data_IF_585436334742
#
_entry.id   IF_585436334742
#
_cell.length_a   1.000
_cell.length_b   1.000
_cell.length_c   1.000
_cell.angle_alpha   90.00
_cell.angle_beta   90.00
_cell.angle_gamma   90.00
#
_symmetry.space_group_name_H-M   'P 1'
#
loop_
_entity.id
_entity.type
_entity.pdbx_description
1 polymer ?
#
# COMPACT_ATOMS: atom_id res chain seq x y z
N UNK A 1 68.28 -31.15 -45.94
CA UNK A 1 67.46 -30.21 -46.92
C UNK A 1 66.47 -29.88 -46.68
N UNK A 2 65.73 -28.54 -46.79
CA UNK A 2 65.34 -27.67 -46.47
C UNK A 2 63.76 -28.04 -47.07
N UNK A 3 62.47 -27.65 -46.81
CA UNK A 3 61.66 -26.68 -47.12
C UNK A 3 60.14 -27.08 -46.81
N UNK A 4 59.53 -26.01 -45.20
CA UNK A 4 58.34 -24.88 -45.29
C UNK A 4 57.21 -25.39 -45.86
N UNK A 5 56.55 -25.03 -44.68
CA UNK A 5 55.10 -24.60 -44.37
C UNK A 5 53.88 -24.85 -45.78
N UNK A 6 52.79 -25.27 -45.04
CA UNK A 6 51.10 -24.01 -44.78
C UNK A 6 50.45 -24.34 -43.89
N UNK A 7 49.42 -23.40 -42.91
CA UNK A 7 48.86 -22.97 -41.94
C UNK A 7 47.63 -23.52 -42.89
N UNK A 8 46.29 -24.04 -41.40
CA UNK A 8 45.29 -24.02 -42.16
C UNK A 8 44.56 -24.12 -40.51
N UNK A 9 43.40 -22.99 -40.05
CA UNK A 9 42.30 -23.36 -39.63
C UNK A 9 41.80 -25.28 -38.52
N UNK A 10 42.23 -25.22 -37.46
CA UNK A 10 41.34 -23.76 -36.07
C UNK A 10 40.11 -23.83 -36.64
N UNK A 11 39.14 -24.50 -36.19
CA UNK A 11 37.50 -24.54 -35.13
C UNK A 11 37.00 -25.91 -35.19
N UNK A 12 36.28 -25.85 -33.43
CA UNK A 12 35.23 -26.83 -33.05
C UNK A 12 35.22 -27.07 -31.47
N UNK A 13 34.78 -26.05 -30.92
CA UNK A 13 33.82 -26.16 -29.72
C UNK A 13 34.10 -27.13 -28.99
N UNK A 14 34.90 -26.81 -27.44
CA UNK A 14 33.77 -26.11 -26.42
C UNK A 14 32.65 -26.72 -26.34
N UNK A 15 32.33 -27.97 -25.53
CA UNK A 15 31.17 -27.91 -24.66
C UNK A 15 31.42 -29.08 -23.68
N UNK A 16 31.11 -28.94 -22.55
CA UNK A 16 30.52 -29.68 -21.02
C UNK A 16 31.81 -29.06 -19.84
N UNK A 17 30.71 -28.30 -19.05
CA UNK A 17 30.95 -28.05 -17.56
C UNK A 17 29.80 -27.25 -17.32
N UNK A 18 29.30 -27.58 -16.58
CA UNK A 18 28.47 -27.37 -15.55
C UNK A 18 27.66 -28.09 -14.99
N UNK A 19 27.11 -28.99 -13.75
CA UNK A 19 26.52 -29.44 -13.38
C UNK A 19 26.82 -29.78 -11.86
N UNK A 20 26.82 -28.50 -11.42
CA UNK A 20 27.20 -28.76 -9.51
C UNK A 20 25.03 -28.38 -9.28
N UNK A 21 24.57 -29.61 -8.82
CA UNK A 21 23.72 -29.87 -8.11
C UNK A 21 23.91 -29.29 -6.84
N UNK A 22 23.03 -28.23 -6.32
CA UNK A 22 23.05 -27.61 -5.49
C UNK A 22 21.98 -28.48 -4.63
N UNK A 23 22.74 -29.64 -3.27
CA UNK A 23 21.60 -30.18 -2.49
C UNK A 23 21.68 -29.15 -1.38
N UNK A 24 20.46 -28.19 -1.57
CA UNK A 24 20.00 -27.25 -0.14
C UNK A 24 18.95 -28.88 0.85
N UNK A 25 19.78 -28.78 1.88
CA UNK A 25 19.21 -29.74 2.98
C UNK A 25 18.16 -29.03 3.78
N UNK A 26 16.77 -28.90 3.70
CA UNK A 26 15.78 -28.68 4.23
C UNK A 26 15.31 -28.84 5.66
N UNK A 27 16.52 -28.35 6.13
CA UNK A 27 15.90 -28.22 7.62
C UNK A 27 15.19 -27.13 8.55
N UNK A 28 14.17 -27.27 8.72
CA UNK A 28 13.48 -26.87 10.18
C UNK A 28 11.88 -25.85 9.68
N UNK A 29 10.84 -27.11 10.19
CA UNK A 29 10.35 -26.14 11.27
C UNK A 29 8.94 -25.48 10.57
N UNK A 30 7.37 -25.86 10.99
CA UNK A 30 6.11 -24.92 10.75
C UNK A 30 5.81 -25.25 9.78
N UNK A 31 4.51 -25.62 9.49
CA UNK A 31 3.26 -25.14 8.48
C UNK A 31 3.50 -23.45 8.42
N UNK A 32 4.40 -22.65 7.54
CA UNK A 32 4.21 -21.63 7.19
C UNK A 32 2.70 -21.16 6.33
N UNK A 33 2.37 -20.23 6.99
CA UNK A 33 0.97 -19.72 6.19
C UNK A 33 1.83 -19.33 5.20
N UNK A 34 0.90 -19.44 3.47
CA UNK A 34 1.45 -19.27 2.38
C UNK A 34 1.99 -18.20 2.17
N UNK A 35 3.41 -17.61 2.56
CA UNK A 35 3.90 -16.33 2.35
C UNK A 35 3.16 -15.36 0.73
N UNK A 36 3.07 -14.36 0.43
CA UNK A 36 2.69 -13.55 -0.77
C UNK A 36 1.42 -14.50 -1.24
N UNK A 37 0.60 -14.17 0.04
CA UNK A 37 -1.05 -15.08 -0.92
C UNK A 37 -1.71 -14.25 -0.49
N UNK A 38 -3.11 -15.05 -0.66
CA UNK A 38 -4.36 -14.33 0.26
C UNK A 38 -5.25 -15.35 0.24
N UNK A 39 -6.39 -15.18 1.21
CA UNK A 39 -7.02 -15.69 1.75
C UNK A 39 -8.52 -15.15 2.15
N UNK A 40 -9.43 -15.23 1.64
CA UNK A 40 -10.90 -15.24 1.75
C UNK A 40 -10.93 -15.38 3.47
N UNK A 41 -11.57 -13.96 4.37
CA UNK A 41 -12.41 -13.86 5.63
C UNK A 41 -13.80 -14.05 5.26
N UNK A 42 -14.61 -14.16 6.39
CA UNK A 42 -15.77 -13.59 7.20
C UNK A 42 -16.07 -12.26 6.61
N UNK A 43 -17.04 -12.27 5.10
CA UNK A 43 -17.49 -11.21 4.85
C UNK A 43 -18.07 -10.02 5.76
N UNK A 44 -18.00 -9.12 5.64
CA UNK A 44 -18.76 -7.84 6.59
C UNK A 44 -20.18 -7.83 6.66
N UNK A 45 -20.96 -7.93 7.83
CA UNK A 45 -22.34 -8.51 7.60
C UNK A 45 -23.04 -7.40 6.93
N UNK A 46 -22.35 -5.88 6.76
CA UNK A 46 -23.70 -5.00 6.03
C UNK A 46 -22.42 -4.29 5.62
N UNK A 47 -22.74 -3.34 4.74
CA UNK A 47 -21.65 -3.15 3.49
C UNK A 47 -22.15 -1.54 3.05
N UNK A 48 -21.54 0.04 3.29
CA UNK A 48 -21.89 0.69 2.68
C UNK A 48 -20.85 1.76 1.68
N UNK A 49 -20.64 2.98 1.09
CA UNK A 49 -19.53 3.55 1.00
C UNK A 49 -18.56 4.71 1.50
N UNK A 50 -18.01 4.81 1.37
CA UNK A 50 -17.36 5.59 2.16
C UNK A 50 -16.90 5.25 3.69
N UNK A 51 -16.64 3.81 4.24
CA UNK A 51 -15.95 3.13 4.95
C UNK A 51 -14.77 3.49 5.07
N UNK A 52 -14.47 3.81 6.46
CA UNK A 52 -12.97 3.63 6.94
C UNK A 52 -12.92 2.55 7.87
N UNK A 53 -11.64 1.98 8.13
CA UNK A 53 -10.86 1.02 9.10
C UNK A 53 -10.08 1.55 9.62
N UNK A 54 -10.20 1.33 11.04
CA UNK A 54 -8.71 1.02 11.93
C UNK A 54 -8.72 -0.52 12.85
N UNK A 55 -7.37 -0.13 13.15
CA UNK A 55 -6.83 -1.21 13.86
C UNK A 55 -6.68 -0.94 15.40
N UNK A 56 -7.24 -1.38 16.59
CA UNK A 56 -7.36 -1.73 18.00
C UNK A 56 -7.17 -2.74 18.51
N UNK A 57 -5.94 -2.77 19.57
CA UNK A 57 -5.82 -4.28 20.28
C UNK A 57 -5.99 -5.54 19.40
N UNK A 58 -5.47 -5.39 18.19
CA UNK A 58 -5.34 -6.52 17.06
C UNK A 58 -6.64 -6.75 16.57
N UNK A 59 -7.67 -5.64 16.66
CA UNK A 59 -9.08 -5.95 16.06
C UNK A 59 -9.27 -5.25 15.43
N UNK A 60 -9.85 -5.00 14.43
CA UNK A 60 -10.21 -4.11 13.17
C UNK A 60 -11.94 -3.59 13.25
N UNK A 61 -11.51 -2.12 13.27
CA UNK A 61 -13.02 -1.91 13.47
C UNK A 61 -13.41 -1.39 12.06
N UNK A 62 -14.52 -1.37 11.64
CA UNK A 62 -15.33 -0.80 10.24
C UNK A 62 -16.10 0.01 10.39
N UNK A 63 -15.79 1.22 10.11
CA UNK A 63 -16.89 2.60 10.67
C UNK A 63 -17.16 3.23 9.28
N UNK A 64 -18.33 4.15 9.58
CA UNK A 64 -19.24 5.04 8.47
C UNK A 64 -20.13 4.75 8.34
N UNK A 65 -21.02 5.47 7.94
CA UNK A 65 -22.90 5.52 7.98
C UNK A 65 -23.24 5.81 9.13
N UNK A 66 -24.24 4.88 9.55
CA UNK A 66 -24.44 4.06 10.99
C UNK A 66 -23.53 3.15 11.22
N UNK A 67 -22.95 2.56 10.88
CA UNK A 67 -22.32 1.18 11.22
C UNK A 67 -21.05 1.12 11.98
N UNK A 68 -20.73 0.28 12.67
CA UNK A 68 -19.53 -0.16 13.20
C UNK A 68 -19.52 -1.23 13.90
N UNK A 69 -18.44 -2.35 12.76
CA UNK A 69 -17.96 -3.45 13.14
C UNK A 69 -16.78 -3.58 13.60
N UNK A 70 -16.86 -4.52 14.74
CA UNK A 70 -15.60 -5.22 14.91
C UNK A 70 -15.00 -6.47 14.64
N UNK A 71 -13.99 -6.68 13.42
CA UNK A 71 -13.73 -8.06 13.45
C UNK A 71 -12.53 -7.97 14.12
N UNK A 72 -12.65 -10.25 14.18
CA UNK A 72 -11.93 -10.43 15.31
C UNK A 72 -11.28 -11.48 14.35
N UNK A 73 -9.71 -11.15 13.72
CA UNK A 73 -9.19 -12.14 13.13
C UNK A 73 -8.79 -13.32 13.64
N UNK A 74 -8.74 -13.70 14.85
CA UNK A 74 -8.55 -15.08 15.99
C UNK A 74 -9.30 -15.92 15.84
N UNK A 75 -10.84 -15.44 15.18
CA UNK A 75 -11.81 -16.56 15.26
C UNK A 75 -12.69 -16.25 13.92
N UNK A 76 -11.84 -15.57 13.23
CA UNK A 76 -12.90 -15.46 12.29
C UNK A 76 -14.21 -14.23 12.22
N UNK A 77 -14.52 -13.52 12.89
CA UNK A 77 -16.10 -13.13 13.26
C UNK A 77 -16.14 -11.89 13.34
N UNK A 78 -17.42 -11.13 13.38
CA UNK A 78 -17.73 -10.19 13.28
C UNK A 78 -18.67 -9.73 14.55
N UNK A 79 -18.55 -9.01 15.09
CA UNK A 79 -19.51 -8.04 16.42
C UNK A 79 -20.02 -7.16 16.17
N UNK A 80 -21.59 -6.63 15.65
CA UNK A 80 -21.98 -5.22 15.79
C UNK A 80 -21.12 -4.68 17.02
N UNK A 81 -20.87 -3.19 16.90
CA UNK A 81 -20.35 -2.32 18.01
C UNK A 81 -21.65 -1.14 18.26
N UNK A 82 -21.57 -0.37 19.13
CA UNK A 82 -22.36 1.15 19.05
C UNK A 82 -22.20 2.13 17.90
N UNK A 83 -23.23 2.28 17.58
CA UNK A 83 -23.17 2.68 16.42
C UNK A 83 -22.77 4.36 16.63
N UNK A 84 -22.33 5.08 15.30
CA UNK A 84 -22.01 6.51 15.49
C UNK A 84 -23.04 6.93 15.76
N UNK A 85 -23.27 8.47 16.30
CA UNK A 85 -24.30 9.36 17.07
C UNK A 85 -24.62 10.02 15.74
N UNK A 86 -23.83 10.35 15.54
CA UNK A 86 -23.66 11.40 13.79
C UNK A 86 -23.97 9.83 12.24
N UNK A 87 -24.60 9.78 12.24
CA UNK A 87 -24.37 8.56 11.02
C UNK A 87 -23.85 9.48 9.78
N UNK A 88 -22.69 8.85 9.14
CA UNK A 88 -22.16 10.00 8.12
C UNK A 88 -21.48 8.92 7.35
N UNK A 89 -20.65 8.85 5.87
CA UNK A 89 -19.91 8.33 5.52
C UNK A 89 -18.92 9.33 5.00
N UNK A 90 -17.13 8.65 4.72
CA UNK A 90 -16.42 9.43 4.05
C UNK A 90 -15.78 9.90 5.37
N UNK A 91 -15.80 9.34 6.48
CA UNK A 91 -14.68 9.53 7.47
C UNK A 91 -13.45 9.91 7.47
N UNK A 92 -12.53 10.35 7.63
CA UNK A 92 -11.07 9.68 7.98
C UNK A 92 -10.91 9.35 9.22
N UNK A 93 -10.05 8.50 9.64
CA UNK A 93 -10.15 7.63 11.02
C UNK A 93 -8.84 8.20 11.08
N UNK A 94 -8.31 8.11 12.87
CA UNK A 94 -6.92 8.19 13.12
C UNK A 94 -7.48 7.52 14.60
N UNK A 95 -6.08 6.56 14.73
CA UNK A 95 -6.07 5.83 16.35
C UNK A 95 -5.05 6.49 17.19
N UNK A 96 -5.04 6.77 18.82
CA UNK A 96 -4.71 7.70 19.10
C UNK A 96 -5.23 6.98 20.91
N UNK A 97 -4.22 6.18 21.79
CA UNK A 97 -4.64 6.07 23.08
C UNK A 97 -5.45 4.83 23.05
N UNK A 98 -5.05 4.00 21.96
CA UNK A 98 -6.30 2.81 21.66
C UNK A 98 -7.86 3.85 21.51
N UNK A 99 -7.86 4.59 21.22
CA UNK A 99 -9.24 5.22 20.53
C UNK A 99 -9.40 5.24 19.30
N UNK A 100 -10.54 5.37 18.72
CA UNK A 100 -10.82 5.81 17.35
C UNK A 100 -11.25 6.96 17.31
N UNK A 101 -10.95 7.62 16.56
CA UNK A 101 -11.19 9.40 16.35
C UNK A 101 -11.69 9.00 14.69
N UNK A 102 -12.76 9.93 14.61
CA UNK A 102 -13.80 10.04 13.48
C UNK A 102 -13.67 11.78 13.26
N UNK A 103 -12.98 12.47 12.29
CA UNK A 103 -13.30 13.08 11.32
C UNK A 103 -13.78 13.53 10.32
N UNK A 104 -14.11 14.46 10.11
CA UNK A 104 -15.30 15.02 9.27
C UNK A 104 -16.24 14.17 8.65
N UNK A 105 -16.70 14.12 7.47
CA UNK A 105 -17.13 13.01 6.79
C UNK A 105 -18.94 13.90 6.13
N UNK A 106 -19.44 12.81 5.54
CA UNK A 106 -20.89 13.57 5.04
C UNK A 106 -22.22 13.18 5.54
N UNK A 107 -22.56 13.44 6.90
CA UNK A 107 -24.08 13.04 7.67
C UNK A 107 -24.92 13.62 6.49
N UNK A 108 -25.35 14.20 5.85
CA UNK A 108 -25.97 14.37 4.70
C UNK A 108 -25.66 14.17 3.25
N UNK A 109 -25.93 15.36 2.75
CA UNK A 109 -25.31 15.98 1.07
C UNK A 109 -24.00 16.89 1.31
N UNK A 110 -23.77 17.55 2.63
CA UNK A 110 -22.76 18.07 2.98
C UNK A 110 -21.27 17.70 3.72
N UNK A 111 -20.44 17.68 3.51
CA UNK A 111 -19.19 17.91 4.18
C UNK A 111 -19.25 18.42 5.43
N UNK A 112 -18.80 17.92 6.07
CA UNK A 112 -19.13 18.61 8.13
C UNK A 112 -17.85 18.81 8.68
N UNK A 113 -17.69 19.15 9.86
CA UNK A 113 -16.22 19.35 10.60
C UNK A 113 -16.49 19.12 11.93
N UNK A 114 -17.03 17.56 12.19
CA UNK A 114 -17.52 16.74 12.87
C UNK A 114 -16.37 16.07 13.45
N UNK A 115 -16.27 15.87 15.08
CA UNK A 115 -15.25 15.17 15.74
C UNK A 115 -15.89 14.28 16.56
N UNK A 116 -15.80 12.95 16.46
CA UNK A 116 -16.16 12.01 17.02
C UNK A 116 -15.38 10.88 17.58
N UNK A 117 -15.54 10.67 18.99
CA UNK A 117 -14.40 9.48 19.68
C UNK A 117 -14.88 7.97 19.85
N UNK A 118 -14.74 7.12 19.35
CA UNK A 118 -14.85 5.59 20.06
C UNK A 118 -13.98 5.03 20.75
N UNK A 119 -14.54 4.41 21.89
CA UNK A 119 -13.69 3.66 22.90
C UNK A 119 -14.34 2.80 22.84
N UNK A 120 -13.38 1.38 22.45
CA UNK A 120 -13.82 0.58 22.30
C UNK A 120 -13.86 -0.54 23.62
N UNK A 121 -12.80 0.03 24.56
CA UNK A 121 -13.10 -0.81 25.59
C UNK A 121 -14.44 -0.70 26.76
N UNK A 122 -15.18 0.87 26.22
CA UNK A 122 -16.09 1.06 27.21
C UNK A 122 -17.78 1.02 25.60
N UNK A 123 -17.42 0.57 24.21
CA UNK A 123 -18.22 0.74 23.43
C UNK A 123 -19.33 1.72 23.51
N UNK A 124 -18.61 2.71 23.80
CA UNK A 124 -18.87 4.01 24.00
C UNK A 124 -18.66 5.19 22.91
N UNK A 125 -19.29 5.89 22.68
CA UNK A 125 -18.63 7.54 21.65
C UNK A 125 -18.93 8.26 22.54
N UNK A 126 -17.95 9.53 22.22
CA UNK A 126 -17.87 10.33 22.84
C UNK A 126 -17.52 12.08 21.65
N UNK A 127 -17.85 13.00 22.21
CA UNK A 127 -17.89 14.03 21.02
C UNK A 127 -16.47 14.58 21.76
N UNK A 128 -15.25 14.95 20.48
CA UNK A 128 -14.24 15.48 19.93
C UNK A 128 -14.51 16.57 19.84
N UNK A 129 -13.48 17.10 19.51
CA UNK A 129 -13.38 19.24 18.82
C UNK A 129 -13.48 19.05 17.87
N UNK A 130 -14.31 20.19 17.33
CA UNK A 130 -14.63 19.97 15.62
C UNK A 130 -13.63 20.72 15.20
N UNK A 131 -13.25 20.34 13.92
CA UNK A 131 -12.23 20.70 12.81
C UNK A 131 -12.49 22.35 12.34
N UNK A 132 -11.97 23.13 12.50
CA UNK A 132 -11.75 24.77 11.49
C UNK A 132 -12.29 24.62 10.42
N UNK A 133 -12.64 23.53 9.54
CA UNK A 133 -13.12 23.36 8.01
C UNK A 133 -14.07 22.29 7.98
N UNK A 134 -14.99 22.18 7.17
CA UNK A 134 -15.63 21.16 6.57
C UNK A 134 -14.79 20.37 5.63
N UNK A 135 -14.84 19.01 6.09
CA UNK A 135 -14.49 18.22 4.87
C UNK A 135 -15.18 16.48 5.08
N UNK A 136 -14.46 15.97 4.08
CA UNK A 136 -15.42 14.85 3.66
C UNK A 136 -14.19 14.28 2.76
N UNK A 137 -13.88 12.55 2.98
CA UNK A 137 -12.50 11.75 2.08
C UNK A 137 -11.20 12.48 1.99
N UNK A 138 -11.17 12.69 3.31
CA UNK A 138 -9.62 13.53 3.66
C UNK A 138 -8.80 12.15 3.81
N UNK A 139 -7.53 12.10 3.62
CA UNK A 139 -6.99 11.00 4.18
C UNK A 139 -6.29 11.64 5.40
N UNK A 140 -5.94 10.90 6.61
CA UNK A 140 -5.52 11.59 7.37
C UNK A 140 -4.35 10.47 7.76
N UNK A 141 -3.38 10.76 8.76
CA UNK A 141 -2.45 9.85 8.97
C UNK A 141 -1.67 10.51 10.43
N UNK A 142 -1.46 9.59 10.96
CA UNK A 142 -0.75 9.91 12.64
C UNK A 142 0.62 9.60 12.94
N UNK A 143 1.42 10.39 13.16
CA UNK A 143 3.18 10.33 13.44
C UNK A 143 2.95 10.82 14.28
N UNK A 144 3.75 10.53 15.21
CA UNK A 144 4.02 10.98 17.25
C UNK A 144 3.05 11.27 18.04
N UNK A 145 1.47 10.53 18.01
CA UNK A 145 0.59 11.18 18.54
C UNK A 145 -0.21 12.40 17.73
N UNK A 146 0.35 13.06 16.64
CA UNK A 146 0.12 14.20 15.91
C UNK A 146 -0.78 13.64 14.35
N UNK A 147 -1.99 13.98 14.40
CA UNK A 147 -2.47 14.07 12.83
C UNK A 147 -2.73 14.55 12.04
N UNK A 148 -2.23 14.67 10.96
CA UNK A 148 -1.66 15.28 9.65
C UNK A 148 -2.90 14.60 8.42
N UNK A 149 -3.74 15.92 8.48
CA UNK A 149 -4.63 16.06 7.22
C UNK A 149 -4.02 16.27 5.57
N UNK A 150 -3.73 15.84 5.10
CA UNK A 150 -3.24 15.87 3.65
C UNK A 150 -3.58 15.85 2.52
N UNK A 151 -3.88 16.72 1.70
CA UNK A 151 -4.36 16.84 0.50
C UNK A 151 -5.73 17.07 0.75
N UNK A 152 -7.29 16.98 0.28
CA UNK A 152 -8.36 17.34 -0.08
C UNK A 152 -8.65 18.75 0.76
N UNK A 153 -9.77 19.20 0.98
CA UNK A 153 -10.21 20.63 1.04
C UNK A 153 -10.63 21.42 2.31
N UNK A 154 -9.75 22.80 2.55
CA UNK A 154 -10.70 23.73 3.33
C UNK A 154 -11.24 24.97 2.41
N UNK A 155 -11.43 24.74 1.37
CA UNK A 155 -12.87 25.08 0.61
C UNK A 155 -12.05 25.34 -0.77
N UNK A 156 -11.22 25.58 -1.49
CA UNK A 156 -11.01 25.28 -3.24
C UNK A 156 -9.77 24.94 -3.29
N UNK A 157 -9.09 24.80 -4.87
CA UNK A 157 -9.08 23.55 -5.52
C UNK A 157 -7.49 22.94 -5.48
N UNK A 158 -6.93 23.41 -4.65
CA UNK A 158 -5.59 22.61 -4.81
C UNK A 158 -5.53 21.48 -3.34
N UNK A 159 -5.65 20.33 -3.59
CA UNK A 159 -5.55 19.48 -2.59
C UNK A 159 -4.27 19.54 -1.97
N UNK A 160 -3.25 20.63 -1.77
CA UNK A 160 -2.08 20.48 -1.51
C UNK A 160 -1.79 21.07 -0.02
N UNK A 161 -3.10 20.91 0.85
CA UNK A 161 -3.29 20.98 2.09
C UNK A 161 -2.25 20.16 3.31
N UNK A 162 -1.71 20.70 3.94
CA UNK A 162 -1.03 20.27 4.92
C UNK A 162 -1.51 20.50 6.30
N UNK A 163 -2.03 20.15 7.12
CA UNK A 163 -2.46 20.54 8.67
C UNK A 163 -2.05 19.76 8.91
N UNK A 164 -1.40 20.23 11.09
CA UNK A 164 -1.13 18.90 11.32
C UNK A 164 -2.64 19.54 12.83
N UNK A 165 -2.66 18.35 13.35
CA UNK A 165 -3.37 18.41 14.55
C UNK A 165 -3.08 17.71 15.87
N UNK A 166 -2.41 18.34 17.29
CA UNK A 166 -2.10 17.73 18.15
C UNK A 166 -3.39 17.64 19.00
N UNK A 167 -3.88 16.11 19.32
CA UNK A 167 -5.17 15.46 20.08
C UNK A 167 -5.07 15.84 21.43
N UNK A 168 -3.63 15.79 21.70
CA UNK A 168 -3.02 16.18 23.12
C UNK A 168 -3.24 17.36 23.46
N UNK A 169 -2.80 18.14 22.88
CA UNK A 169 -3.33 19.87 23.25
C UNK A 169 -4.68 20.18 22.43
N UNK A 170 -5.45 19.71 21.17
CA UNK A 170 -6.13 19.98 20.52
C UNK A 170 -5.93 21.14 19.88
N UNK A 171 -4.27 21.91 19.36
CA UNK A 171 -3.95 22.64 18.60
C UNK A 171 -3.80 22.74 17.27
N UNK A 172 -4.00 23.44 16.34
CA UNK A 172 -3.45 23.21 14.91
C UNK A 172 -2.59 23.87 14.50
N UNK A 173 -1.63 23.63 13.67
CA UNK A 173 -0.69 23.89 12.59
C UNK A 173 -0.60 23.81 11.34
N UNK A 174 -0.57 24.65 11.08
CA UNK A 174 0.44 24.47 9.33
C UNK A 174 1.38 24.23 9.13
N UNK A 175 1.34 23.10 7.82
CA UNK A 175 2.35 22.46 7.90
C UNK A 175 2.90 22.88 5.75
N UNK A 176 4.03 22.71 5.74
CA UNK A 176 4.48 23.01 4.18
C UNK A 176 3.59 21.90 3.35
N UNK A 177 3.04 23.00 2.56
CA UNK A 177 1.85 22.44 1.43
C UNK A 177 2.57 21.11 0.79
N UNK A 178 1.65 20.34 0.28
CA UNK A 178 2.10 19.15 -1.45
C UNK A 178 2.88 19.93 -1.93
N UNK A 179 3.89 19.78 -2.81
CA UNK A 179 4.18 20.31 -4.08
C UNK A 179 3.22 19.64 -5.08
N UNK A 180 2.77 18.49 -5.36
CA UNK A 180 1.83 18.73 -6.68
C UNK A 180 0.58 18.78 -5.49
N UNK A 181 -0.70 19.17 -6.04
CA UNK A 181 -1.99 18.84 -5.71
C UNK A 181 -2.43 17.68 -5.86
N UNK A 182 -3.24 16.69 -5.59
CA UNK A 182 -3.94 15.68 -6.21
C UNK A 182 -4.73 15.29 -4.82
N UNK A 183 -6.22 14.88 -6.06
CA UNK A 183 -7.30 13.84 -5.56
C UNK A 183 -7.79 12.73 -5.45
N UNK A 184 -7.90 11.64 -4.83
CA UNK A 184 -8.29 10.25 -5.08
C UNK A 184 -6.86 9.36 -4.85
N UNK A 185 -6.11 9.94 -4.32
CA UNK A 185 -4.75 9.72 -3.92
C UNK A 185 -5.13 8.66 -2.05
N UNK A 186 -4.35 7.84 -2.36
CA UNK A 186 -4.00 7.54 -0.89
C UNK A 186 -2.68 7.73 -0.58
N UNK A 187 -2.66 7.72 1.40
CA UNK A 187 -1.52 7.79 2.02
C UNK A 187 -1.11 6.72 3.08
N UNK A 188 0.16 6.66 3.72
CA UNK A 188 0.02 6.03 4.60
C UNK A 188 1.29 6.42 5.47
N UNK A 189 1.55 6.03 6.49
CA UNK A 189 2.65 6.29 7.52
C UNK A 189 3.60 5.28 7.60
N UNK A 190 4.52 5.73 7.66
CA UNK A 190 6.17 4.44 7.81
C UNK A 190 7.29 4.88 7.78
N UNK A 191 8.03 4.21 8.56
CA UNK A 191 9.04 4.93 9.66
C UNK A 191 9.37 6.49 9.94
N UNK A 192 7.99 6.92 10.69
CA UNK A 192 7.52 8.48 10.99
C UNK A 192 7.51 9.46 9.77
N UNK A 193 7.08 8.47 8.53
CA UNK A 193 7.13 9.57 7.16
C UNK A 193 6.17 9.13 6.85
N UNK A 194 5.29 10.39 6.50
CA UNK A 194 3.87 9.99 5.50
C UNK A 194 3.99 9.79 3.52
N UNK A 195 3.69 8.98 3.05
CA UNK A 195 4.00 8.58 1.78
C UNK A 195 2.44 8.88 1.04
N UNK A 196 2.13 9.56 0.37
CA UNK A 196 1.21 9.79 -1.04
C UNK A 196 2.22 9.50 -2.02
N UNK A 197 0.55 8.82 -2.53
CA UNK A 197 1.42 8.33 -3.83
C UNK A 197 0.10 8.27 -4.96
N UNK A 198 0.58 8.36 -6.22
CA UNK A 198 -0.77 8.64 -6.99
C UNK A 198 -1.64 10.10 -7.24
N UNK A 199 -2.80 9.81 -7.39
CA UNK A 199 -3.86 10.78 -7.32
C UNK A 199 -4.40 11.10 -8.98
N UNK A 200 -4.80 12.13 -8.72
CA UNK A 200 -5.45 12.89 -9.83
C UNK A 200 -5.63 14.48 -9.76
N UNK A 201 -4.72 14.99 -11.17
CA UNK A 201 -4.67 16.00 -11.07
C UNK A 201 -3.70 16.18 -12.58
N UNK A 202 -4.67 17.14 -13.57
CA UNK A 202 -5.79 16.74 -13.47
C UNK A 202 -5.98 15.17 -14.95
N UNK A 203 -5.00 14.82 -14.49
CA UNK A 203 -5.32 13.20 -14.88
C UNK A 203 -4.21 12.38 -13.95
N UNK A 204 -4.29 11.30 -14.12
CA UNK A 204 -4.07 10.25 -13.14
C UNK A 204 -2.35 10.11 -13.23
N UNK A 205 -2.12 10.49 -11.67
CA UNK A 205 -0.43 10.79 -11.78
C UNK A 205 0.01 9.74 -11.58
N UNK A 206 1.41 9.52 -11.35
CA UNK A 206 2.60 8.50 -11.12
C UNK A 206 3.52 8.41 -10.12
N UNK A 207 2.83 10.21 -9.42
CA UNK A 207 4.39 10.67 -8.32
C UNK A 207 4.02 10.19 -6.85
N UNK A 208 5.40 9.91 -6.26
CA UNK A 208 5.35 9.89 -5.08
C UNK A 208 5.55 10.60 -3.98
N UNK A 209 5.45 11.14 -3.68
CA UNK A 209 5.36 12.78 -2.57
C UNK A 209 5.41 12.28 -1.26
N UNK A 210 6.79 12.25 -0.95
CA UNK A 210 7.16 11.77 0.98
C UNK A 210 7.37 12.95 1.91
N UNK A 211 6.23 13.08 2.89
CA UNK A 211 6.31 14.37 3.74
C UNK A 211 7.56 13.95 4.93
N UNK A 212 8.38 14.47 5.14
CA UNK A 212 8.93 14.47 6.09
C UNK A 212 8.80 15.27 7.72
N UNK A 213 7.85 14.75 8.69
CA UNK A 213 7.20 15.61 9.30
C UNK A 213 8.22 16.42 10.52
N UNK A 214 9.27 15.58 10.39
CA UNK A 214 10.61 16.89 11.11
C UNK A 214 11.29 17.93 10.56
N UNK A 215 11.72 17.46 10.00
CA UNK A 215 12.21 18.48 8.82
C UNK A 215 10.76 19.35 7.82
N UNK A 216 9.92 19.25 8.00
CA UNK A 216 9.05 19.73 7.78
C UNK A 216 9.08 19.99 6.28
N UNK A 217 9.17 18.72 5.79
CA UNK A 217 9.54 19.09 3.96
C UNK A 217 9.05 18.06 3.48
N UNK A 218 8.60 18.53 2.08
CA UNK A 218 8.87 17.34 0.76
C UNK A 218 9.87 16.64 -0.24
N UNK A 219 10.03 15.26 -0.06
CA UNK A 219 10.72 14.94 -1.58
C UNK A 219 9.49 13.87 -2.35
N UNK A 220 10.67 13.45 -3.33
CA UNK A 220 10.06 12.65 -4.49
C UNK A 220 10.67 11.34 -4.21
N UNK A 221 10.06 10.17 -4.24
CA UNK A 221 10.32 8.80 -4.40
C UNK A 221 10.10 7.97 -5.93
N UNK A 222 10.47 7.16 -6.36
CA UNK A 222 10.56 6.23 -7.24
C UNK A 222 8.90 6.43 -7.90
N UNK A 223 8.56 6.49 -9.33
CA UNK A 223 7.17 6.70 -9.81
C UNK A 223 6.29 5.38 -9.08
N UNK A 224 5.68 5.33 -8.97
CA UNK A 224 4.41 4.45 -9.65
C UNK A 224 4.20 3.55 -10.24
N UNK A 225 4.16 2.17 -10.66
CA UNK A 225 4.31 2.05 -12.34
C UNK A 225 3.02 1.90 -12.61
N UNK A 226 1.87 1.62 -11.76
CA UNK A 226 0.43 1.70 -12.64
C UNK A 226 -0.63 2.69 -11.70
N UNK A 227 -0.63 3.51 -11.99
CA UNK A 227 -1.05 5.22 -11.05
C UNK A 227 -2.79 5.12 -11.00
N UNK A 228 -3.58 3.67 -10.57
CA UNK A 228 -4.52 3.77 -10.27
C UNK A 228 -5.25 4.66 -9.19
N UNK A 229 -6.35 6.12 -9.63
CA UNK A 229 -6.37 6.47 -8.71
C UNK A 229 -7.66 5.76 -7.93
N UNK A 230 -7.93 6.24 -6.33
CA UNK A 230 -9.25 5.12 -5.53
C UNK A 230 -8.70 4.10 -4.97
N UNK A 231 -7.31 3.71 -5.38
CA UNK A 231 -6.41 2.55 -4.37
C UNK A 231 -6.31 2.87 -3.19
N UNK A 232 -5.91 1.55 -2.67
CA UNK A 232 -5.60 1.62 -1.05
C UNK A 232 -4.35 1.47 -0.12
N UNK A 233 -3.71 1.93 0.62
CA UNK A 233 -2.32 1.39 0.98
C UNK A 233 -2.46 1.48 2.02
N UNK A 234 -1.04 0.34 2.46
CA UNK A 234 -1.29 0.11 3.75
C UNK A 234 0.24 -0.57 3.87
N UNK A 235 1.09 -0.45 5.44
CA UNK A 235 2.54 -0.74 5.90
C UNK A 235 2.55 -1.73 6.63
N UNK A 236 3.80 -2.38 5.96
CA UNK A 236 3.93 -3.11 7.34
C UNK A 236 5.56 -2.89 7.83
N UNK A 237 5.37 -3.07 9.28
CA UNK A 237 6.42 -2.47 10.22
C UNK A 237 7.57 -2.96 10.66
N UNK A 238 7.87 -4.23 10.17
CA UNK A 238 9.10 -5.13 10.44
C UNK A 238 8.51 -5.58 11.72
N UNK A 239 7.31 -5.79 11.87
CA UNK A 239 7.12 -7.03 13.22
C UNK A 239 6.65 -8.40 12.78
N UNK A 240 6.55 -8.33 12.36
CA UNK A 240 5.92 -9.73 11.49
C UNK A 240 6.85 -9.66 9.86
N UNK A 241 6.27 -8.82 9.07
CA UNK A 241 7.28 -8.93 7.63
C UNK A 241 7.78 -7.77 7.24
N UNK A 242 9.19 -7.98 6.48
CA UNK A 242 9.79 -6.39 5.77
C UNK A 242 8.90 -5.49 5.81
N UNK A 243 9.67 -4.25 6.35
CA UNK A 243 8.96 -2.93 6.42
C UNK A 243 8.52 -2.71 4.46
N UNK A 244 7.77 -2.68 4.52
CA UNK A 244 7.13 -2.14 2.78
C UNK A 244 5.77 -1.52 2.78
N UNK A 245 5.92 -0.88 1.76
CA UNK A 245 4.35 -0.25 1.36
C UNK A 245 3.99 -1.18 0.53
N UNK A 246 2.35 -1.40 1.01
CA UNK A 246 1.45 -1.98 -0.34
C UNK A 246 0.01 -1.53 -1.00
N UNK A 247 -0.03 -0.87 -2.35
CA UNK A 247 -0.93 0.05 -2.99
C UNK A 247 -1.70 -1.25 -3.50
N UNK A 248 -3.15 -1.47 -2.82
CA UNK A 248 -4.25 -2.44 -3.51
C UNK A 248 -5.21 -1.77 -4.89
N UNK A 249 -5.37 -2.28 -5.39
CA UNK A 249 -6.86 -2.06 -6.51
C UNK A 249 -6.31 -0.78 -7.17
N UNK A 250 -7.05 0.04 -7.29
CA UNK A 250 -7.94 1.06 -7.75
C UNK A 250 -8.99 1.51 -9.18
N UNK A 251 -9.23 2.33 -9.47
CA UNK A 251 -10.12 2.54 -10.54
C UNK A 251 -9.77 2.58 -12.22
N UNK A 252 -9.97 1.67 -12.92
CA UNK A 252 -9.33 1.74 -14.02
C UNK A 252 -9.87 2.51 -15.35
N UNK A 253 -11.64 2.48 -14.94
CA UNK A 253 -12.39 3.38 -15.35
C UNK A 253 -13.62 3.93 -14.26
N UNK A 254 -14.25 4.44 -15.01
CA UNK A 254 -15.49 4.91 -14.05
C UNK A 254 -16.28 3.15 -14.13
N UNK A 255 -16.27 2.57 -14.45
CA UNK A 255 -16.97 1.22 -14.49
C UNK A 255 -16.07 0.09 -14.15
N UNK A 256 -15.04 0.33 -14.15
CA UNK A 256 -13.86 -0.84 -13.66
C UNK A 256 -12.69 -0.92 -12.97
N UNK A 257 -12.41 -1.50 -12.08
CA UNK A 257 -11.40 -1.53 -10.95
C UNK A 257 -10.60 -2.99 -11.16
N UNK A 258 -9.35 -2.71 -10.85
CA UNK A 258 -7.98 -3.59 -10.74
C UNK A 258 -8.21 -4.35 -9.59
N UNK A 259 -7.23 -5.70 -9.57
CA UNK A 259 -6.85 -6.42 -8.53
C UNK A 259 -5.33 -6.08 -8.03
N UNK A 260 -4.79 -5.57 -8.65
CA UNK A 260 -3.17 -5.32 -9.06
C UNK A 260 -2.90 -4.81 -7.08
N UNK A 261 -1.47 -5.62 -7.33
CA UNK A 261 -0.88 -4.94 -5.94
C UNK A 261 0.32 -4.52 -6.18
N UNK A 262 0.91 -3.46 -5.57
CA UNK A 262 1.74 -3.06 -5.99
C UNK A 262 3.00 -2.51 -5.11
N UNK A 263 3.92 -2.99 -4.74
CA UNK A 263 5.05 -3.20 -3.43
C UNK A 263 5.95 -1.93 -3.43
N UNK A 264 6.12 -0.62 -2.59
CA UNK A 264 7.25 -0.40 -2.45
C UNK A 264 8.18 -0.35 -1.57
N UNK A 265 9.19 -0.38 -1.82
CA UNK A 265 10.42 -0.84 -0.75
C UNK A 265 11.13 0.67 -0.60
N UNK A 266 11.21 1.86 0.58
CA UNK A 266 11.67 2.68 0.99
C UNK A 266 12.80 2.80 0.86
N UNK A 267 13.32 1.38 1.52
CA UNK A 267 14.73 1.33 1.52
C UNK A 267 15.81 1.67 0.46
N UNK A 268 14.88 1.33 -0.26
CA UNK A 268 16.01 0.87 -2.05
C UNK A 268 15.55 1.80 -2.74
N UNK A 269 13.97 2.80 -2.90
CA UNK A 269 13.00 3.73 -3.57
C UNK A 269 12.90 2.63 -4.66
N UNK A 270 12.03 1.45 -5.11
CA UNK A 270 11.84 0.97 -5.82
C UNK A 270 10.53 0.08 -5.68
N UNK A 271 10.28 -0.35 -6.92
CA UNK A 271 8.68 -0.96 -6.65
C UNK A 271 8.96 -2.94 -6.87
N UNK A 272 7.57 -3.54 -6.97
CA UNK A 272 7.92 -5.13 -7.02
C UNK A 272 6.18 -4.93 -7.39
N UNK A 273 5.81 -6.07 -8.30
CA UNK A 273 4.71 -6.68 -7.96
C UNK A 273 4.30 -7.23 -6.86
N UNK A 274 3.26 -7.62 -6.13
CA UNK A 274 2.99 -8.51 -5.36
C UNK A 274 1.61 -9.73 -5.98
N UNK A 275 1.89 -10.68 -5.05
CA UNK A 275 -0.08 -11.66 -6.04
C UNK A 275 -0.78 -10.63 -5.70
N UNK A 276 -1.59 -10.49 -7.07
CA UNK A 276 -2.93 -10.20 -7.20
C UNK A 276 -3.93 -10.21 -6.09
N UNK A 277 -4.98 -9.03 -5.73
CA UNK A 277 -6.11 -9.46 -5.06
C UNK A 277 -7.42 -10.71 -5.69
N UNK A 278 -7.55 -11.57 -4.45
CA UNK A 278 -8.82 -12.34 -5.04
C UNK A 278 -10.41 -11.38 -5.13
N UNK A 279 -10.42 -10.31 -5.43
CA UNK A 279 -11.34 -9.74 -6.00
C UNK A 279 -10.85 -7.96 -6.36
N UNK A 280 -11.26 -7.71 -7.40
CA UNK A 280 -10.56 -6.13 -7.70
C UNK A 280 -11.86 -5.15 -7.16
N UNK A 281 -11.55 -4.06 -6.74
CA UNK A 281 -11.85 -3.27 -5.92
C UNK A 281 -11.41 -1.56 -5.90
N UNK A 282 -11.87 -0.66 -6.14
CA UNK A 282 -11.65 0.77 -5.81
C UNK A 282 -12.29 1.15 -4.01
N UNK A 283 -11.65 2.09 -3.86
CA UNK A 283 -12.55 2.80 -2.84
C UNK A 283 -12.70 2.05 -1.52
N UNK A 284 -12.19 0.73 -1.09
CA UNK A 284 -11.35 -0.32 -0.05
C UNK A 284 -10.46 0.49 0.83
N UNK A 285 -11.17 -0.42 2.13
CA UNK A 285 -11.31 0.20 3.76
C UNK A 285 -9.71 -1.21 3.77
N UNK A 286 -8.72 -0.64 4.60
CA UNK A 286 -7.69 -1.46 4.84
C UNK A 286 -7.52 -1.24 6.03
N UNK A 287 -6.80 -2.27 6.35
CA UNK A 287 -6.30 -2.63 8.12
C UNK A 287 -5.44 -3.70 8.12
N UNK A 288 -4.01 -3.17 9.33
CA UNK A 288 -3.22 -4.24 9.48
C UNK A 288 -3.03 -4.91 10.96
N UNK A 289 -2.85 -5.73 11.16
CA UNK A 289 -2.56 -6.17 12.32
C UNK A 289 -1.47 -7.59 12.16
N UNK A 290 -0.65 -7.18 13.26
CA UNK A 290 0.77 -8.01 12.60
C UNK A 290 1.07 -8.15 11.63
N UNK A 291 1.02 -7.31 11.08
CA UNK A 291 1.97 -6.89 9.51
C UNK A 291 0.91 -7.58 8.17
N UNK A 292 0.18 -8.53 8.78
CA UNK A 292 -1.13 -8.73 7.91
C UNK A 292 -2.07 -8.29 7.37
N UNK A 293 -2.49 -7.69 6.12
CA UNK A 293 -2.97 -6.71 5.29
C UNK A 293 -4.52 -7.18 4.96
N UNK A 294 -5.36 -6.18 6.19
CA UNK A 294 -6.99 -6.82 5.56
C UNK A 294 -7.27 -5.99 4.54
N UNK A 295 -8.08 -6.10 3.60
CA UNK A 295 -8.81 -5.14 2.38
C UNK A 295 -9.95 -5.91 2.52
N UNK A 296 -11.07 -4.87 2.94
CA UNK A 296 -12.46 -4.89 3.22
C UNK A 296 -13.08 -3.92 2.66
N UNK A 297 -13.79 -4.45 2.00
CA UNK A 297 -15.50 -3.79 0.96
C UNK A 297 -14.97 -2.68 0.20
N UNK A 298 -14.94 -1.58 -0.40
CA UNK A 298 -15.25 -0.84 -1.36
C UNK A 298 -16.07 -1.39 -2.50
N UNK A 299 -15.44 -0.82 -3.91
CA UNK A 299 -16.78 -1.08 -5.43
C UNK A 299 -16.01 -1.99 -6.01
N UNK A 300 -16.28 -3.13 -6.59
CA UNK A 300 -16.06 -3.85 -7.81
C UNK A 300 -16.91 -3.53 -9.26
N UNK A 301 -16.40 -3.10 -10.25
CA UNK A 301 -17.04 -3.31 -11.40
C UNK A 301 -18.53 -3.81 -11.11
N UNK A 302 -19.49 -3.41 -12.03
CA UNK A 302 -19.62 -2.07 -12.63
C UNK A 302 -19.89 -1.56 -11.52
N UNK A 303 -19.82 -0.03 -11.66
CA UNK A 303 -19.68 1.08 -10.63
C UNK A 303 -21.51 1.31 -9.97
N UNK A 304 -22.70 0.26 -10.68
CA UNK A 304 -23.78 0.17 -10.25
C UNK A 304 -24.26 -0.79 -9.57
N UNK A 305 -23.11 -2.24 -9.05
CA UNK A 305 -23.28 -2.91 -8.31
C UNK A 305 -23.10 -2.28 -6.63
N UNK A 306 -23.85 -2.80 -5.79
CA UNK A 306 -24.05 -2.66 -4.32
C UNK A 306 -22.11 -2.65 -3.75
N UNK A 307 -21.99 -2.09 -3.05
CA UNK A 307 -20.47 -2.01 -2.37
C UNK A 307 -20.18 -3.49 -1.76
N UNK A 308 -18.91 -4.06 -2.20
CA UNK A 308 -18.49 -4.98 -1.82
C UNK A 308 -18.47 -5.52 0.23
N UNK A 309 -19.13 -7.04 0.32
CA UNK A 309 -18.95 -7.35 2.14
C UNK A 309 -17.39 -8.26 2.17
N UNK A 310 -16.85 -8.16 0.89
CA UNK A 310 -15.65 -9.24 0.75
C UNK A 310 -14.80 -8.37 1.71
N UNK A 311 -14.31 -9.18 2.29
CA UNK A 311 -12.97 -8.76 3.61
C UNK A 311 -11.73 -10.30 2.90
N UNK A 312 -10.46 -9.69 2.33
CA UNK A 312 -9.50 -10.70 2.59
C UNK A 312 -8.57 -10.66 3.32
N UNK A 313 -7.47 -10.87 3.09
CA UNK A 313 -6.18 -10.74 4.13
C UNK A 313 -5.10 -11.31 3.12
N UNK A 314 -4.34 -10.44 3.04
CA UNK A 314 -2.59 -10.74 2.90
C UNK A 314 -1.82 -11.37 3.56
N UNK A 315 -0.87 -12.32 3.49
CA UNK A 315 0.13 -12.51 4.32
C UNK A 315 1.28 -12.22 3.08
N UNK A 316 1.99 -11.08 3.70
CA UNK A 316 3.09 -10.77 2.79
C UNK A 316 4.18 -11.43 2.75
N UNK A 317 4.76 -11.43 1.73
CA UNK A 317 6.34 -12.21 1.73
C UNK A 317 7.27 -12.07 2.97
N UNK A 318 8.30 -12.81 3.57
CA UNK A 318 8.86 -12.63 4.98
C UNK A 318 8.17 -12.75 6.18
N UNK A 319 7.09 -13.13 6.01
CA UNK A 319 5.67 -12.84 7.26
C UNK A 319 6.39 -14.40 8.43
N UNK A 320 6.75 -13.99 9.63
CA UNK A 320 7.30 -14.99 10.48
C UNK A 320 9.07 -14.68 10.22
N UNK A 321 9.33 -13.91 9.35
CA UNK A 321 10.93 -13.90 9.47
C UNK A 321 11.22 -12.62 8.96
N UNK A 322 10.89 -11.22 9.37
CA UNK A 322 10.84 -10.13 8.72
C UNK A 322 12.11 -9.38 8.44
N UNK A 323 13.36 -10.32 8.81
CA UNK A 323 15.07 -10.29 8.22
C UNK A 323 14.87 -10.09 6.75
N UNK A 324 13.99 -11.61 6.46
CA UNK A 324 14.04 -12.37 4.81
C UNK A 324 13.90 -10.73 4.36
N UNK A 325 14.78 -10.88 2.73
CA UNK A 325 14.82 -9.64 1.94
C UNK A 325 13.87 -10.67 0.51
N UNK A 326 13.08 -9.76 -0.37
CA UNK A 326 12.61 -10.35 -1.13
C UNK A 326 13.85 -11.03 -2.24
N UNK A 327 13.92 -11.70 -2.54
CA UNK A 327 14.77 -11.81 -3.88
C UNK A 327 15.20 -11.32 -5.05
N UNK A 328 15.58 -10.66 -5.34
CA UNK A 328 16.20 -10.31 -6.82
C UNK A 328 15.62 -10.64 -7.93
N UNK A 329 14.32 -10.01 -7.98
CA UNK A 329 13.68 -10.58 -9.14
C UNK A 329 14.69 -11.14 -10.69
N UNK A 330 14.84 -11.81 -10.74
CA UNK A 330 15.27 -13.12 -11.63
C UNK A 330 14.51 -12.88 -13.24
N UNK A 331 13.55 -12.71 -13.27
CA UNK A 331 12.66 -12.67 -14.50
C UNK A 331 13.72 -12.48 -15.48
N UNK A 332 14.31 -11.08 -15.67
CA UNK A 332 15.16 -10.64 -16.44
C UNK A 332 16.54 -11.08 -16.34
N UNK A 333 16.89 -12.07 -16.03
CA UNK A 333 18.29 -13.23 -16.03
C UNK A 333 18.70 -13.67 -17.39
N UNK A 334 17.29 -14.28 -17.48
CA UNK A 334 17.74 -14.92 -18.97
C UNK A 334 17.90 -14.19 -20.28
N UNK A 335 17.46 -12.98 -20.12
CA UNK A 335 17.97 -11.65 -21.22
C UNK A 335 18.98 -11.10 -20.82
N UNK A 336 19.77 -10.85 -19.31
CA UNK A 336 20.81 -10.30 -19.44
C UNK A 336 22.00 -11.12 -19.43
N UNK A 337 21.49 -12.24 -19.33
CA UNK A 337 22.65 -13.71 -20.23
C UNK A 337 22.68 -13.62 -21.16
N UNK A 338 21.64 -13.49 -21.78
CA UNK A 338 21.75 -13.62 -23.84
C UNK A 338 22.50 -12.48 -23.99
N UNK A 339 22.53 -11.45 -23.42
CA UNK A 339 22.68 -9.84 -24.19
C UNK A 339 24.30 -9.97 -23.71
N UNK A 340 24.89 -10.92 -22.40
CA UNK A 340 26.62 -11.04 -22.13
C UNK A 340 27.10 -12.07 -23.20
N UNK A 341 26.11 -13.07 -23.39
CA UNK A 341 26.58 -14.28 -24.61
C UNK A 341 26.77 -13.46 -25.71
N UNK A 342 25.76 -12.60 -26.54
CA UNK A 342 25.75 -11.96 -28.15
C UNK A 342 26.87 -11.19 -27.65
N UNK A 343 27.47 -9.88 -26.40
CA UNK A 343 28.53 -9.33 -26.68
C UNK A 343 29.85 -10.34 -26.52
N UNK A 344 30.13 -11.71 -25.96
CA UNK A 344 31.37 -12.50 -25.80
C UNK A 344 31.37 -12.76 -27.03
N UNK A 345 30.28 -13.27 -27.76
CA UNK A 345 30.70 -13.62 -29.29
C UNK A 345 30.70 -12.99 -30.08
N UNK A 346 30.03 -11.47 -30.08
CA UNK A 346 30.91 -10.44 -30.94
C UNK A 346 31.85 -10.17 -30.95
N UNK A 347 32.51 -9.91 -29.53
CA UNK A 347 34.12 -9.50 -29.31
C UNK A 347 34.94 -10.52 -29.64
N UNK A 348 34.42 -11.54 -29.68
CA UNK A 348 35.30 -13.21 -30.22
C UNK A 348 35.49 -12.70 -31.61
N UNK A 349 34.22 -12.56 -32.57
CA UNK A 349 34.42 -12.42 -33.83
C UNK A 349 34.72 -11.40 -33.89
N UNK A 350 35.17 -10.14 -33.83
CA UNK A 350 35.55 -9.37 -34.07
C UNK A 350 37.49 -9.23 -33.71
N UNK A 351 37.58 -9.82 -32.33
CA UNK A 351 39.02 -10.42 -32.37
C UNK A 351 39.54 -11.12 -33.70
N UNK A 352 38.59 -12.46 -33.84
CA UNK A 352 39.43 -13.32 -35.08
C UNK A 352 39.45 -12.35 -36.32
N UNK A 353 38.56 -11.68 -36.89
CA UNK A 353 38.13 -10.48 -38.52
C UNK A 353 40.18 -9.61 -38.05
N UNK A 354 40.48 -9.41 -37.26
CA UNK A 354 41.52 -8.57 -36.92
C UNK A 354 42.88 -9.20 -36.97
N UNK A 355 42.32 -10.40 -36.86
CA UNK A 355 43.74 -11.16 -36.79
C UNK A 355 43.82 -12.32 -38.22
N UNK A 356 43.13 -11.59 -39.41
CA UNK A 356 43.37 -12.28 -40.51
C UNK A 356 43.39 -10.57 -41.19
#
# INVERSE_FOLDING_TARGET
>A
MRAKKSKAYGFFIITLFFAAVALSINTGNAQSAAENTWQTKSPLPKTEDGLAAATVNGKIYVMGGSLNYEYNPANDSWTSKTSMPTPRNWVSIAVYQNRIYTFGGTPRESASNITEIYDPSTDAWTKGNMLPFNVSGLTVNVVDGKVYFIGGNPDQPTASTNMQYDIASGTWTNKTQMPTPVTAFQSVVLDGKIYVFGGYNPTPTNLTQIYDPVADSWSLGAQVPEPYPLSTAAATTNAMAPSRIYIFGGSLTLFDSTNLVQVYNPKNDSWTMGEPMLSNRCAGTVAVVSDQIYVIGGRSAPAFTPPLTTNEVYTPFGYGNPEREVPPDTSNLPIIIAIIVIFFIGVGALIYLKKR
#
